data_IF_862190988709
#
_entry.id   IF_862190988709
#
_cell.length_a   1.000
_cell.length_b   1.000
_cell.length_c   1.000
_cell.angle_alpha   90.00
_cell.angle_beta   90.00
_cell.angle_gamma   90.00
#
_symmetry.space_group_name_H-M   'P 1'
#
loop_
_entity.id
_entity.type
_entity.pdbx_description
1 polymer ?
#
# COMPACT_ATOMS: atom_id res chain seq x y z
N UNK A 1 29.02 -3.54 -5.38
CA UNK A 1 28.76 -4.60 -4.01
C UNK A 1 28.37 -6.09 -5.12
N UNK A 2 28.81 -7.02 -4.81
CA UNK A 2 28.45 -8.05 -5.22
C UNK A 2 27.27 -8.77 -5.37
N UNK A 3 26.68 -9.44 -6.64
CA UNK A 3 25.57 -9.82 -6.49
C UNK A 3 25.06 -11.10 -5.31
N UNK A 4 25.79 -11.66 -4.87
CA UNK A 4 25.45 -12.12 -3.52
C UNK A 4 25.27 -11.81 -2.69
N UNK A 5 26.01 -10.46 -2.17
CA UNK A 5 25.50 -9.71 -1.23
C UNK A 5 24.11 -8.84 -1.38
N UNK A 6 24.03 -8.61 -2.09
CA UNK A 6 22.42 -7.91 -2.94
C UNK A 6 21.37 -8.56 -2.64
N UNK A 7 21.48 -9.75 -2.96
CA UNK A 7 20.30 -11.01 -2.73
C UNK A 7 20.46 -11.01 -1.30
N UNK A 8 21.36 -11.96 -0.30
CA UNK A 8 21.07 -11.62 1.23
C UNK A 8 20.75 -10.64 1.78
N UNK A 9 20.87 -9.54 1.42
CA UNK A 9 20.53 -8.61 2.22
C UNK A 9 18.91 -8.19 2.01
N UNK A 10 18.70 -8.38 0.64
CA UNK A 10 17.14 -8.54 0.47
C UNK A 10 16.57 -9.30 1.17
N UNK A 11 16.81 -10.48 0.83
CA UNK A 11 16.08 -11.66 1.83
C UNK A 11 16.07 -11.26 3.37
N UNK A 12 17.33 -10.56 3.96
CA UNK A 12 17.15 -9.96 5.42
C UNK A 12 15.67 -9.25 5.78
N UNK A 13 15.72 -8.18 4.27
CA UNK A 13 15.46 -7.04 4.34
C UNK A 13 13.81 -7.50 4.35
N UNK A 14 13.46 -8.57 3.87
CA UNK A 14 11.93 -9.07 3.19
C UNK A 14 11.52 -9.54 5.04
N UNK A 15 12.43 -10.63 5.52
CA UNK A 15 12.49 -11.51 6.79
C UNK A 15 12.04 -10.58 7.47
N UNK A 16 12.50 -9.31 7.76
CA UNK A 16 12.35 -8.63 8.77
C UNK A 16 11.31 -7.76 8.80
N UNK A 17 10.52 -7.12 7.55
CA UNK A 17 9.45 -6.83 7.24
C UNK A 17 8.28 -7.58 7.41
N UNK A 18 8.35 -9.16 7.02
CA UNK A 18 7.50 -9.90 7.29
C UNK A 18 7.32 -10.16 9.29
N UNK A 19 8.55 -10.15 9.80
CA UNK A 19 8.65 -10.21 11.12
C UNK A 19 7.84 -8.92 11.52
N UNK A 20 8.41 -7.81 11.02
CA UNK A 20 7.68 -6.54 11.73
C UNK A 20 5.95 -6.36 11.93
N UNK A 21 5.73 -6.94 10.44
CA UNK A 21 4.06 -7.16 10.54
C UNK A 21 3.64 -8.01 11.55
N UNK A 22 4.11 -8.83 11.65
CA UNK A 22 3.47 -10.46 12.53
C UNK A 22 3.70 -9.51 14.16
N UNK A 23 4.76 -9.10 14.37
CA UNK A 23 4.86 -8.09 15.76
C UNK A 23 4.04 -7.14 15.99
N UNK A 24 4.32 -6.31 15.40
CA UNK A 24 3.60 -5.17 15.25
C UNK A 24 1.88 -4.99 13.96
N UNK A 25 1.08 -5.79 14.51
CA UNK A 25 -0.25 -5.99 13.30
C UNK A 25 -0.86 -4.48 13.19
N UNK A 26 -0.90 -4.07 14.28
CA UNK A 26 -2.06 -2.81 14.41
C UNK A 26 -1.33 -1.52 14.04
N UNK A 27 -0.25 -1.27 14.11
CA UNK A 27 1.07 -0.69 12.86
C UNK A 27 1.32 -0.66 11.63
N UNK A 28 1.10 -1.74 11.61
CA UNK A 28 0.88 -2.73 10.31
C UNK A 28 -0.59 -2.49 9.32
N UNK A 29 -1.54 -2.34 9.96
CA UNK A 29 -3.39 -2.50 9.73
C UNK A 29 -3.42 -0.93 9.33
N UNK A 30 -3.13 0.17 9.91
CA UNK A 30 -2.94 1.66 9.89
C UNK A 30 -2.52 2.21 8.68
N UNK A 31 -1.26 1.45 8.29
CA UNK A 31 -0.69 2.05 7.32
C UNK A 31 -1.26 1.48 5.93
N UNK A 32 -1.79 0.18 5.91
CA UNK A 32 -2.49 -0.41 4.94
C UNK A 32 -3.79 0.08 4.60
N UNK A 33 -4.54 0.29 5.81
CA UNK A 33 -5.69 0.88 5.70
C UNK A 33 -5.50 2.29 5.24
N UNK A 34 -4.45 3.38 5.86
CA UNK A 34 -4.64 4.41 5.32
C UNK A 34 -4.06 4.42 3.69
N UNK A 35 -3.34 3.71 3.10
CA UNK A 35 -3.06 3.48 1.73
C UNK A 35 -4.42 3.24 1.21
N UNK A 36 -5.25 2.39 1.36
CA UNK A 36 -6.11 1.85 1.13
C UNK A 36 -7.04 2.81 1.16
N UNK A 37 -7.48 3.50 2.23
CA UNK A 37 -8.23 4.77 2.33
C UNK A 37 -7.87 5.49 1.25
N UNK A 38 -7.03 6.08 0.67
CA UNK A 38 -6.10 7.03 -0.16
C UNK A 38 -7.12 6.44 -1.75
N UNK A 39 -6.73 5.40 -1.91
CA UNK A 39 -7.02 5.11 -2.92
C UNK A 39 -8.74 5.01 -3.58
N UNK A 40 -8.93 4.43 -2.43
CA UNK A 40 -10.74 4.21 -2.53
C UNK A 40 -10.95 5.95 -2.54
N UNK A 41 -10.79 6.91 -2.06
CA UNK A 41 -10.87 8.09 -2.06
C UNK A 41 -10.50 8.74 -3.39
N UNK A 42 -9.64 8.39 -3.69
CA UNK A 42 -8.89 8.99 -5.39
C UNK A 42 -10.47 8.39 -6.06
N UNK A 43 -10.35 7.08 -6.35
CA UNK A 43 -11.91 6.55 -7.49
C UNK A 43 -12.43 6.69 -6.94
N UNK A 44 -13.46 7.33 -5.82
CA UNK A 44 -14.82 7.96 -5.49
C UNK A 44 -14.36 9.38 -6.07
N UNK A 45 -13.40 9.97 -5.94
CA UNK A 45 -13.53 11.25 -6.52
C UNK A 45 -13.88 11.13 -8.31
N UNK A 46 -12.71 10.44 -8.53
CA UNK A 46 -13.01 9.80 -10.46
C UNK A 46 -14.44 9.57 -10.58
N UNK A 47 -15.10 8.65 -9.65
CA UNK A 47 -16.45 8.36 -10.51
C UNK A 47 -18.02 9.30 -10.28
N UNK A 48 -17.40 10.21 -8.82
CA UNK A 48 -18.58 11.34 -8.86
C UNK A 48 -17.86 12.55 -9.83
N UNK A 49 -16.79 12.50 -10.71
CA UNK A 49 -16.69 13.30 -11.60
C UNK A 49 -17.18 12.72 -12.72
N UNK A 50 -17.55 12.01 -13.41
CA UNK A 50 -18.34 10.70 -14.16
C UNK A 50 -19.80 11.06 -13.65
N UNK A 51 -20.31 10.76 -12.53
CA UNK A 51 -21.62 11.11 -12.30
C UNK A 51 -21.91 12.49 -13.06
N UNK A 52 -21.04 13.69 -12.39
CA UNK A 52 -21.41 14.68 -12.37
C UNK A 52 -21.62 15.08 -14.03
N UNK A 53 -20.64 14.64 -14.45
CA UNK A 53 -21.07 14.29 -16.36
C UNK A 53 -22.14 13.79 -16.95
N UNK A 54 -22.25 12.48 -16.46
CA UNK A 54 -23.20 12.10 -16.91
C UNK A 54 -24.92 12.17 -17.00
N UNK A 55 -24.82 12.89 -15.55
CA UNK A 55 -25.98 12.94 -15.00
C UNK A 55 -26.03 15.14 -15.59
N UNK A 56 -25.55 15.46 -16.02
CA UNK A 56 -25.21 16.99 -16.21
C UNK A 56 -26.60 17.11 -17.69
N UNK A 57 -27.54 16.48 -17.92
CA UNK A 57 -28.25 16.61 -19.33
C UNK A 57 -29.52 16.99 -18.73
#
# INVERSE_FOLDING_TARGET
MGPKAKKIILILVGAFFIYAIFTSPDKAAGIVTNAWGVLVDGFNAILRFFDTLLNSN
#
